data_IF_883918017515
#
_entry.id   IF_883918017515
#
_cell.length_a   1.000
_cell.length_b   1.000
_cell.length_c   1.000
_cell.angle_alpha   90.00
_cell.angle_beta   90.00
_cell.angle_gamma   90.00
#
_symmetry.space_group_name_H-M   'P 1'
#
loop_
_entity.id
_entity.type
_entity.pdbx_description
1 polymer ?
#
# COMPACT_ATOMS: atom_id res chain seq x y z
N UNK A 1 -6.78 -22.77 13.21
CA UNK A 1 -7.16 -21.50 12.39
C UNK A 1 -6.02 -20.68 13.34
N UNK A 2 -5.34 -19.64 12.22
CA UNK A 2 -4.65 -18.62 12.83
C UNK A 2 -5.46 -17.48 12.85
N UNK A 3 -5.37 -16.78 14.39
CA UNK A 3 -6.01 -15.77 14.73
C UNK A 3 -5.84 -14.39 13.88
N UNK A 4 -6.34 -13.80 13.31
CA UNK A 4 -6.27 -12.33 12.91
C UNK A 4 -6.94 -11.63 13.26
N UNK A 5 -5.91 -10.36 13.83
CA UNK A 5 -6.41 -9.34 14.61
C UNK A 5 -6.88 -8.43 13.91
N UNK A 6 -7.97 -7.49 13.07
CA UNK A 6 -7.77 -6.36 12.34
C UNK A 6 -7.01 -5.05 13.69
N UNK A 7 -5.87 -4.12 13.09
CA UNK A 7 -6.14 -3.17 13.90
C UNK A 7 -5.88 -2.15 13.52
N UNK A 8 -6.60 -1.26 14.31
CA UNK A 8 -6.71 0.02 13.73
C UNK A 8 -5.60 0.68 13.50
N UNK A 9 -5.45 1.48 12.65
CA UNK A 9 -4.59 2.46 12.10
C UNK A 9 -4.40 3.80 12.66
N UNK A 10 -3.38 3.99 13.65
CA UNK A 10 -3.11 5.35 14.35
C UNK A 10 -2.57 6.04 13.77
N UNK A 11 -2.89 6.95 13.15
CA UNK A 11 -2.31 7.73 11.87
C UNK A 11 -1.63 8.71 12.48
N UNK A 12 -0.47 9.64 12.37
CA UNK A 12 -0.20 11.24 12.56
C UNK A 12 0.42 11.46 11.57
N UNK A 13 0.84 13.30 11.17
CA UNK A 13 1.36 13.63 10.57
C UNK A 13 2.35 14.30 11.16
N UNK A 14 4.04 13.97 10.79
CA UNK A 14 4.75 14.69 11.44
C UNK A 14 5.83 15.16 10.05
N UNK A 15 5.91 16.74 10.22
CA UNK A 15 6.53 17.59 8.88
C UNK A 15 5.63 17.22 7.79
N UNK A 16 4.57 17.21 7.87
CA UNK A 16 3.36 17.00 6.65
C UNK A 16 3.85 15.58 5.81
N UNK A 17 4.17 14.85 6.71
CA UNK A 17 4.70 12.74 6.06
C UNK A 17 3.51 12.20 7.10
N UNK A 18 3.60 11.16 6.66
CA UNK A 18 2.24 10.21 7.35
C UNK A 18 3.46 9.13 8.01
N UNK A 19 2.99 9.24 9.37
CA UNK A 19 3.47 8.17 10.38
C UNK A 19 2.47 7.67 11.14
N UNK A 20 2.86 6.60 11.74
CA UNK A 20 1.50 6.09 12.82
C UNK A 20 2.57 5.87 14.01
N UNK A 21 1.55 5.68 15.21
CA UNK A 21 2.01 5.19 16.52
C UNK A 21 1.88 3.34 16.42
N UNK A 22 2.53 2.79 17.17
CA UNK A 22 2.80 1.66 16.83
C UNK A 22 1.88 0.94 17.97
N UNK A 23 0.72 0.50 17.53
CA UNK A 23 0.00 -0.12 18.27
C UNK A 23 0.35 -0.96 19.17
N UNK A 24 -0.38 -1.64 20.31
CA UNK A 24 -0.19 -2.78 21.10
C UNK A 24 0.02 -4.16 20.78
N UNK A 25 0.79 -5.01 21.29
CA UNK A 25 0.73 -6.55 20.70
C UNK A 25 1.41 -6.77 19.25
N UNK A 26 1.98 -5.43 18.44
CA UNK A 26 2.97 -5.56 17.46
C UNK A 26 4.42 -6.38 17.92
N UNK A 27 5.31 -6.94 17.00
CA UNK A 27 6.43 -7.26 17.22
C UNK A 27 7.07 -5.69 17.54
N UNK A 28 6.93 -4.68 17.23
CA UNK A 28 7.80 -3.57 17.49
C UNK A 28 7.35 -2.83 18.46
N UNK A 29 7.93 -2.21 19.39
CA UNK A 29 7.47 -1.87 20.77
C UNK A 29 6.44 -0.79 20.48
N UNK A 30 5.52 -0.99 21.17
CA UNK A 30 4.30 0.05 21.38
C UNK A 30 5.07 1.21 21.56
N UNK A 31 4.13 2.63 21.32
CA UNK A 31 4.00 3.75 21.52
C UNK A 31 5.40 4.42 20.23
N UNK A 32 5.88 3.62 19.70
CA UNK A 32 6.95 3.97 18.70
C UNK A 32 6.16 5.04 18.11
N UNK A 33 7.02 5.78 17.05
CA UNK A 33 6.26 6.38 15.90
C UNK A 33 7.00 6.33 15.02
N UNK A 34 6.51 5.45 13.85
CA UNK A 34 7.40 4.90 12.58
C UNK A 34 6.93 6.05 11.50
N UNK A 35 7.69 6.05 10.74
CA UNK A 35 7.04 6.56 9.10
C UNK A 35 6.19 5.27 8.50
N UNK A 36 5.21 5.66 7.70
CA UNK A 36 4.81 4.83 7.11
C UNK A 36 5.64 4.31 5.58
N UNK A 37 5.36 3.39 5.52
CA UNK A 37 6.20 2.23 4.25
C UNK A 37 6.20 3.20 2.93
N UNK A 38 4.99 3.73 2.65
CA UNK A 38 4.48 4.75 1.28
C UNK A 38 5.60 6.21 1.53
N UNK A 39 5.93 6.85 2.98
CA UNK A 39 6.70 7.45 3.07
C UNK A 39 8.31 7.47 3.58
N UNK A 40 8.62 6.14 3.56
CA UNK A 40 9.76 6.02 3.23
C UNK A 40 10.26 5.90 2.16
N UNK A 41 9.52 5.34 1.00
CA UNK A 41 9.50 5.02 -0.29
C UNK A 41 9.39 6.17 -1.32
N UNK A 42 8.99 7.27 -0.65
CA UNK A 42 8.85 8.55 -1.21
C UNK A 42 9.99 9.53 -0.86
N UNK A 43 10.13 9.70 0.49
CA UNK A 43 11.42 10.11 0.82
C UNK A 43 12.84 9.65 0.31
N UNK A 44 13.02 8.25 -0.05
CA UNK A 44 14.34 7.90 -0.78
C UNK A 44 13.95 7.79 -2.17
N UNK A 45 13.41 7.98 -2.76
CA UNK A 45 13.02 7.47 -4.61
C UNK A 45 13.88 8.84 -5.18
N UNK A 46 14.21 7.67 -6.14
CA UNK A 46 15.33 7.86 -7.07
C UNK A 46 15.71 9.15 -6.96
N UNK A 47 16.43 10.43 -7.55
CA UNK A 47 16.76 11.43 -8.24
C UNK A 47 15.77 11.83 -9.43
N UNK A 48 16.00 10.81 -10.38
CA UNK A 48 15.44 10.34 -11.59
C UNK A 48 14.19 11.05 -12.03
N UNK A 49 13.31 10.05 -10.63
CA UNK A 49 11.29 9.99 -10.10
C UNK A 49 11.42 11.71 -9.85
N UNK A 50 11.89 11.94 -9.13
CA UNK A 50 11.60 13.16 -8.53
C UNK A 50 11.89 14.40 -9.74
N UNK A 51 12.92 14.08 -10.12
CA UNK A 51 12.71 15.07 -10.86
C UNK A 51 12.21 15.12 -12.05
N UNK A 52 11.03 13.89 -12.56
CA UNK A 52 10.22 13.64 -13.80
C UNK A 52 8.82 13.99 -13.05
N UNK A 53 9.05 13.94 -11.97
CA UNK A 53 7.21 14.49 -11.11
C UNK A 53 7.54 15.96 -11.00
N UNK A 54 8.84 16.68 -10.68
CA UNK A 54 9.11 18.16 -10.92
C UNK A 54 8.40 18.86 -12.36
N UNK A 55 9.38 18.43 -13.41
CA UNK A 55 9.05 18.61 -14.81
C UNK A 55 7.54 18.57 -15.15
N UNK A 56 6.66 17.12 -14.91
CA UNK A 56 5.44 17.24 -14.77
C UNK A 56 4.59 18.21 -14.49
N UNK A 57 5.30 18.42 -12.82
CA UNK A 57 4.39 19.81 -12.26
C UNK A 57 4.71 21.09 -12.86
N UNK A 58 6.13 21.25 -13.41
CA UNK A 58 6.46 22.42 -14.30
C UNK A 58 5.57 22.75 -15.46
N UNK A 59 5.15 21.46 -15.99
CA UNK A 59 4.93 21.17 -17.23
C UNK A 59 3.15 21.82 -17.56
N UNK A 60 2.01 21.38 -16.53
CA UNK A 60 0.92 20.80 -16.46
C UNK A 60 0.59 22.32 -15.46
N UNK A 61 1.56 22.74 -14.74
CA UNK A 61 0.57 23.98 -13.78
C UNK A 61 0.49 23.84 -12.42
N UNK A 62 1.04 24.29 -11.53
CA UNK A 62 0.78 23.95 -9.55
C UNK A 62 -0.48 23.72 -9.20
N UNK A 63 -1.43 24.34 -9.77
CA UNK A 63 -3.18 23.98 -9.90
C UNK A 63 -3.67 22.78 -10.30
N UNK A 64 -2.57 22.53 -11.80
CA UNK A 64 -3.62 21.66 -12.42
C UNK A 64 -3.09 20.44 -11.47
N UNK A 65 -1.76 20.51 -11.30
CA UNK A 65 -1.17 19.13 -10.75
C UNK A 65 -1.90 18.85 -9.31
N UNK A 66 -2.31 20.02 -8.62
CA UNK A 66 -3.19 20.01 -7.53
C UNK A 66 -4.37 19.07 -7.66
N UNK A 67 -4.86 19.64 -8.67
CA UNK A 67 -6.41 19.03 -8.62
C UNK A 67 -6.56 17.58 -9.06
N UNK A 68 -5.19 17.17 -9.79
CA UNK A 68 -4.91 16.02 -10.64
C UNK A 68 -4.49 14.89 -9.11
N UNK A 69 -3.73 15.48 -8.59
CA UNK A 69 -3.72 15.08 -6.93
C UNK A 69 -5.08 14.43 -6.32
N UNK A 70 -5.67 15.36 -6.14
CA UNK A 70 -7.01 15.18 -5.27
C UNK A 70 -7.33 14.46 -5.30
N UNK A 71 -8.06 14.33 -7.36
CA UNK A 71 -9.04 13.57 -8.18
C UNK A 71 -8.49 12.02 -7.84
N UNK A 72 -6.73 12.14 -8.05
CA UNK A 72 -6.62 10.57 -7.96
C UNK A 72 -6.63 9.85 -6.52
N UNK A 73 -6.44 10.50 -5.36
CA UNK A 73 -6.56 10.64 -4.09
C UNK A 73 -7.99 10.26 -3.64
N UNK A 74 -8.98 10.58 -3.87
CA UNK A 74 -10.67 10.96 -3.99
C UNK A 74 -11.19 9.68 -4.60
N UNK A 75 -10.39 8.92 -5.92
CA UNK A 75 -10.87 7.91 -6.62
C UNK A 75 -10.11 6.52 -5.53
N UNK A 76 -8.78 6.58 -5.35
CA UNK A 76 -8.34 6.02 -4.64
C UNK A 76 -9.15 5.54 -3.33
N UNK A 77 -9.39 6.85 -2.55
CA UNK A 77 -10.29 6.50 -1.28
C UNK A 77 -11.64 5.41 -1.13
N UNK A 78 -12.32 5.96 -2.60
CA UNK A 78 -13.44 5.51 -2.92
C UNK A 78 -13.14 4.07 -3.49
N UNK A 79 -12.34 3.75 -4.43
CA UNK A 79 -11.64 2.14 -4.34
C UNK A 79 -12.09 1.63 -3.03
N UNK A 80 -11.04 1.63 -2.51
CA UNK A 80 -11.13 0.98 -0.98
C UNK A 80 -12.63 0.85 -0.56
N UNK A 81 -12.87 1.82 -0.48
CA UNK A 81 -14.43 1.28 0.51
C UNK A 81 -15.48 0.99 -0.54
N UNK A 82 -15.02 0.47 -1.94
CA UNK A 82 -16.29 -0.33 -2.51
C UNK A 82 -15.90 -1.52 -2.09
N UNK A 83 -14.46 -1.75 -2.40
CA UNK A 83 -13.94 -3.18 -2.38
C UNK A 83 -13.58 -3.49 -0.72
N UNK A 84 -14.03 -2.94 0.45
CA UNK A 84 -14.68 -3.47 1.53
C UNK A 84 -15.85 -3.48 1.73
N UNK A 85 -16.53 -2.63 0.91
CA UNK A 85 -18.49 -2.69 1.22
C UNK A 85 -18.59 -4.24 0.46
N UNK A 86 -17.87 -4.40 -0.78
CA UNK A 86 -18.02 -5.64 -1.52
C UNK A 86 -17.79 -6.83 -0.36
N UNK A 87 -16.35 -7.55 0.03
CA UNK A 87 -16.45 -8.37 1.35
C UNK A 87 -17.50 -8.25 2.27
N UNK A 88 -17.97 -7.27 2.82
CA UNK A 88 -19.08 -6.87 3.72
C UNK A 88 -20.25 -7.01 3.67
N UNK A 89 -20.46 -7.77 2.38
CA UNK A 89 -22.04 -7.78 1.31
C UNK A 89 -22.93 -6.72 2.15
N UNK A 90 -22.42 -5.04 1.63
CA UNK A 90 -23.16 -4.30 1.34
C UNK A 90 -23.97 -3.73 0.67
N UNK A 91 -24.72 -3.36 0.53
CA UNK A 91 -25.42 -2.65 -0.86
C UNK A 91 -24.25 -1.83 -1.84
N UNK A 92 -23.51 -2.45 -2.79
CA UNK A 92 -22.55 -1.61 -3.54
C UNK A 92 -23.43 -1.23 -4.63
N UNK A 93 -24.28 -1.75 -5.15
CA UNK A 93 -24.91 -0.81 -6.81
C UNK A 93 -25.49 0.32 -5.95
N UNK A 94 -26.17 0.99 -5.04
CA UNK A 94 -26.51 2.01 -4.38
C UNK A 94 -25.26 3.01 -4.46
N UNK A 95 -24.04 2.24 -3.55
CA UNK A 95 -23.17 2.89 -3.79
C UNK A 95 -22.33 3.64 -5.09
N UNK A 96 -22.34 2.29 -6.01
CA UNK A 96 -21.96 2.66 -7.75
C UNK A 96 -22.78 3.54 -8.10
N UNK A 97 -24.11 3.96 -8.23
CA UNK A 97 -24.82 4.59 -8.44
C UNK A 97 -24.88 6.38 -8.22
N UNK A 98 -24.44 6.14 -6.71
CA UNK A 98 -24.00 7.77 -5.92
C UNK A 98 -23.00 8.04 -6.77
N UNK A 99 -21.92 7.47 -7.27
CA UNK A 99 -20.40 7.70 -7.42
C UNK A 99 -20.31 6.94 -8.86
N UNK A 100 -21.21 7.33 -10.15
CA UNK A 100 -20.81 7.18 -11.30
C UNK A 100 -19.77 6.87 -12.40
N UNK A 101 -18.94 8.34 -11.56
CA UNK A 101 -17.92 8.36 -12.29
C UNK A 101 -16.74 7.68 -12.16
N UNK A 102 -16.94 6.71 -10.74
CA UNK A 102 -15.77 6.15 -10.87
C UNK A 102 -16.19 4.52 -11.40
N UNK A 103 -17.74 3.97 -11.60
CA UNK A 103 -17.96 2.86 -11.67
C UNK A 103 -17.08 1.91 -13.04
N UNK A 104 -16.82 2.42 -13.92
CA UNK A 104 -15.34 2.62 -14.55
C UNK A 104 -14.29 1.52 -13.98
N UNK A 105 -14.01 2.00 -12.99
CA UNK A 105 -13.19 1.29 -12.51
C UNK A 105 -13.29 0.06 -10.90
N UNK A 106 -14.60 0.05 -10.79
CA UNK A 106 -14.65 -1.43 -10.05
C UNK A 106 -15.19 -2.06 -11.26
N UNK A 107 -15.76 -1.67 -12.13
CA UNK A 107 -16.30 -2.74 -13.42
C UNK A 107 -14.73 -3.23 -13.74
N UNK A 108 -13.93 -2.72 -13.92
CA UNK A 108 -12.48 -3.41 -14.26
C UNK A 108 -11.75 -4.15 -13.58
N UNK A 109 -12.38 -4.57 -11.93
CA UNK A 109 -11.98 -5.28 -11.08
C UNK A 109 -12.73 -6.00 -10.71
N UNK A 110 -14.24 -6.43 -10.59
CA UNK A 110 -15.21 -6.99 -10.45
C UNK A 110 -15.12 -8.09 -10.71
N UNK A 111 -14.74 -8.93 -11.33
CA UNK A 111 -14.48 -10.42 -12.19
C UNK A 111 -13.24 -10.89 -11.45
N UNK A 112 -12.23 -9.82 -11.47
CA UNK A 112 -11.29 -10.64 -10.17
C UNK A 112 -11.35 -10.50 -9.08
N UNK A 113 -12.63 -9.69 -8.26
CA UNK A 113 -13.03 -9.89 -6.76
C UNK A 113 -13.73 -10.99 -6.57
N UNK A 114 -13.86 -11.60 -7.85
CA UNK A 114 -15.16 -13.26 -7.59
C UNK A 114 -14.11 -14.34 -7.27
N UNK A 115 -12.70 -13.71 -7.83
CA UNK A 115 -11.73 -15.00 -7.40
C UNK A 115 -11.43 -15.03 -6.03
N UNK A 116 -11.83 -14.13 -5.66
CA UNK A 116 -11.22 -14.27 -3.85
C UNK A 116 -12.26 -15.13 -3.47
N UNK A 117 -11.49 -16.24 -2.40
CA UNK A 117 -12.29 -16.98 -2.12
C UNK A 117 -12.83 -16.76 -0.82
N UNK A 118 -11.66 -15.66 0.03
CA UNK A 118 -12.45 -15.29 1.16
C UNK A 118 -11.53 -13.67 1.57
N UNK A 119 -12.08 -12.72 1.99
CA UNK A 119 -10.79 -11.71 2.45
C UNK A 119 -10.92 -12.00 4.07
N UNK A 120 -9.30 -12.13 4.79
CA UNK A 120 -8.86 -12.36 5.36
C UNK A 120 -9.17 -10.90 6.31
N UNK A 121 -8.10 -9.95 6.25
CA UNK A 121 -8.51 -8.87 6.43
C UNK A 121 -8.16 -7.97 5.39
N UNK A 122 -8.52 -6.79 5.86
CA UNK A 122 -8.58 -5.71 5.15
C UNK A 122 -8.52 -4.21 5.94
N UNK A 123 -8.05 -3.33 5.16
CA UNK A 123 -7.32 -2.03 5.84
C UNK A 123 -6.63 -2.07 7.16
N UNK A 124 -6.10 -3.44 7.24
CA UNK A 124 -5.31 -2.95 8.82
C UNK A 124 -4.08 -2.49 8.81
N UNK A 125 -3.81 -1.98 10.18
CA UNK A 125 -2.06 -1.59 10.38
C UNK A 125 -1.38 -2.87 10.73
N UNK A 126 -0.11 -2.41 10.29
CA UNK A 126 0.92 -3.18 10.04
C UNK A 126 2.11 -2.14 10.91
N UNK A 127 3.04 -2.66 11.39
CA UNK A 127 4.34 -2.43 11.88
C UNK A 127 5.47 -3.82 11.50
N UNK A 128 6.57 -3.38 10.85
CA UNK A 128 7.91 -3.99 10.76
C UNK A 128 9.24 -3.47 11.63
N UNK A 129 9.81 -3.91 11.85
CA UNK A 129 11.19 -3.90 12.80
C UNK A 129 12.03 -4.49 12.51
N UNK A 130 13.41 -4.21 12.88
CA UNK A 130 14.56 -4.90 12.49
C UNK A 130 15.85 -4.36 13.10
N UNK A 131 16.95 -4.70 13.22
CA UNK A 131 18.22 -4.62 14.07
C UNK A 131 19.01 -3.45 13.15
N UNK A 132 19.46 -2.37 13.36
CA UNK A 132 19.82 -2.09 14.71
C UNK A 132 18.32 -1.27 15.77
N UNK A 133 17.29 -1.14 15.13
CA UNK A 133 16.30 -0.64 15.54
C UNK A 133 15.57 0.04 14.64
N UNK A 134 15.45 -0.23 13.61
CA UNK A 134 15.12 0.56 12.29
C UNK A 134 13.66 -0.18 11.87
N UNK A 135 12.79 0.54 11.54
CA UNK A 135 11.16 0.38 11.22
C UNK A 135 10.33 1.42 10.65
N UNK A 136 9.14 0.60 9.59
CA UNK A 136 8.50 1.36 9.57
C UNK A 136 6.90 0.78 9.71
N UNK A 137 6.02 1.29 9.25
CA UNK A 137 4.38 0.96 9.43
C UNK A 137 3.42 1.33 8.40
N UNK A 138 2.51 0.61 8.38
CA UNK A 138 1.28 1.47 7.20
C UNK A 138 0.34 0.34 7.43
N UNK A 139 -0.35 0.60 6.38
CA UNK A 139 -1.94 -0.09 6.45
C UNK A 139 -1.79 -0.77 5.08
N UNK A 140 -1.88 -1.82 5.03
CA UNK A 140 -2.14 -2.75 3.71
C UNK A 140 -3.75 -2.91 3.35
N UNK A 141 -3.68 -3.11 2.32
CA UNK A 141 -5.36 -2.65 1.70
C UNK A 141 -5.65 -4.06 1.64
N UNK A 142 -5.47 -5.41 1.76
CA UNK A 142 -5.93 -6.81 1.34
C UNK A 142 -4.97 -8.01 2.00
N UNK A 143 -5.23 -8.90 2.90
CA UNK A 143 -4.68 -10.14 3.18
C UNK A 143 -6.06 -11.14 2.49
N UNK A 144 -5.94 -11.86 1.66
CA UNK A 144 -6.92 -12.81 1.07
C UNK A 144 -6.80 -14.10 1.12
N UNK A 145 -7.56 -15.07 0.70
CA UNK A 145 -7.30 -16.68 0.26
C UNK A 145 -7.49 -16.97 -1.01
N UNK A 146 -6.74 -16.87 -2.04
CA UNK A 146 -7.04 -17.29 -3.31
C UNK A 146 -6.41 -18.92 -3.47
N UNK A 147 -7.34 -19.78 -4.04
CA UNK A 147 -7.15 -21.03 -4.12
C UNK A 147 -6.23 -22.00 -3.47
N UNK A 148 -6.59 -21.65 -1.79
CA UNK A 148 -6.24 -21.89 -0.58
C UNK A 148 -4.67 -21.45 -0.35
N UNK A 149 -3.97 -20.50 -0.70
CA UNK A 149 -3.44 -19.60 -0.36
C UNK A 149 -3.22 -18.25 0.30
N UNK A 150 -2.32 -17.48 0.88
CA UNK A 150 -2.68 -16.40 1.58
C UNK A 150 -1.95 -15.80 0.45
N UNK A 151 -2.52 -14.15 -0.01
CA UNK A 151 -2.25 -13.85 -1.10
C UNK A 151 -2.26 -12.42 -0.36
N UNK A 152 -1.47 -11.30 -0.39
CA UNK A 152 -1.24 -9.70 -0.21
C UNK A 152 -2.07 -9.13 -1.23
N UNK A 153 -2.98 -8.50 -1.36
CA UNK A 153 -3.07 -7.55 -2.20
C UNK A 153 -3.37 -5.91 -1.97
N UNK A 154 -2.73 -5.04 -3.16
CA UNK A 154 -2.56 -3.60 -3.04
C UNK A 154 -3.44 -3.26 -4.55
N UNK A 155 -4.27 -2.77 -4.36
CA UNK A 155 -5.32 -1.49 -4.25
C UNK A 155 -4.84 -0.22 -4.84
N UNK A 156 -5.26 -0.51 -6.34
CA UNK A 156 -4.64 1.13 -7.23
C UNK A 156 -5.53 1.26 -8.48
N UNK A 157 -6.00 2.48 -8.89
CA UNK A 157 -6.84 3.00 -10.12
C UNK A 157 -5.56 3.84 -10.38
N UNK A 158 -5.56 3.83 -11.58
CA UNK A 158 -4.84 4.89 -12.86
C UNK A 158 -5.71 4.80 -13.96
N UNK A 159 -5.08 6.09 -14.73
CA UNK A 159 -5.65 6.65 -16.10
C UNK A 159 -5.41 5.52 -17.34
N UNK A 160 -4.13 5.22 -16.74
CA UNK A 160 -3.21 4.43 -18.28
C UNK A 160 -2.57 3.50 -17.49
N UNK A 161 -2.44 2.46 -18.12
CA UNK A 161 -1.29 1.26 -17.81
C UNK A 161 -0.12 1.67 -17.46
N UNK A 162 0.85 1.32 -16.38
CA UNK A 162 1.81 1.59 -16.26
C UNK A 162 3.17 1.01 -16.75
N UNK A 163 3.90 1.52 -17.29
CA UNK A 163 5.13 0.86 -17.76
C UNK A 163 5.82 0.57 -16.96
N UNK A 164 6.84 -0.44 -16.74
CA UNK A 164 7.30 -1.09 -16.17
C UNK A 164 8.68 -0.49 -15.05
N UNK A 165 9.41 0.76 -15.58
CA UNK A 165 10.02 1.40 -14.70
C UNK A 165 9.22 2.76 -14.05
N UNK A 166 7.79 2.42 -13.77
CA UNK A 166 6.78 3.08 -12.97
C UNK A 166 6.50 2.34 -11.62
N UNK A 167 6.95 0.94 -12.11
CA UNK A 167 6.63 -0.26 -11.05
C UNK A 167 6.88 -0.36 -10.11
N UNK A 168 8.40 -0.02 -10.28
CA UNK A 168 9.51 -0.04 -8.87
C UNK A 168 8.78 -0.37 -7.18
N UNK A 169 7.94 0.89 -6.86
CA UNK A 169 8.01 1.36 -5.50
C UNK A 169 6.40 0.33 -5.40
N UNK A 170 5.72 0.44 -6.38
CA UNK A 170 4.11 -0.91 -6.16
C UNK A 170 5.02 -2.09 -5.94
N UNK A 171 6.25 -2.74 -6.39
CA UNK A 171 6.49 -4.34 -5.94
C UNK A 171 7.40 -3.69 -4.76
N UNK A 172 7.74 -2.78 -4.32
CA UNK A 172 8.63 -2.79 -2.96
C UNK A 172 7.73 -2.22 -1.87
N UNK A 173 6.54 -1.53 -2.40
CA UNK A 173 5.38 -2.00 -1.40
C UNK A 173 4.73 -3.14 -0.94
N UNK A 174 4.77 -4.34 -2.15
CA UNK A 174 4.38 -5.69 -1.69
C UNK A 174 5.36 -6.11 -1.50
N UNK A 175 7.03 -5.93 -1.20
CA UNK A 175 7.62 -6.86 -0.34
C UNK A 175 7.85 -6.24 1.03
N UNK A 176 7.29 -5.09 0.98
CA UNK A 176 7.90 -4.29 2.77
C UNK A 176 6.69 -4.68 2.80
N UNK A 177 5.30 -5.05 2.72
CA UNK A 177 3.67 -5.37 3.45
C UNK A 177 3.94 -6.66 3.78
N UNK A 178 4.16 -7.47 2.62
CA UNK A 178 4.66 -8.95 3.01
C UNK A 178 5.79 -9.69 3.82
N UNK A 179 6.53 -8.75 4.46
CA UNK A 179 8.14 -9.24 5.58
C UNK A 179 7.16 -8.42 6.80
N UNK A 180 6.22 -7.99 6.70
CA UNK A 180 5.53 -7.31 8.09
C UNK A 180 4.55 -8.06 8.34
N UNK A 181 3.40 -8.44 7.92
CA UNK A 181 2.84 -9.43 8.10
C UNK A 181 3.18 -10.75 8.26
N UNK A 182 4.55 -11.32 7.19
CA UNK A 182 5.34 -12.53 8.37
C UNK A 182 5.55 -12.48 9.41
N UNK A 183 5.84 -11.11 9.88
CA UNK A 183 6.81 -10.81 11.39
C UNK A 183 5.41 -10.88 12.04
N UNK A 184 4.56 -10.33 12.01
CA UNK A 184 2.76 -10.15 12.77
C UNK A 184 2.36 -11.45 12.76
N UNK A 185 2.05 -12.07 12.44
CA UNK A 185 1.36 -12.98 12.21
C UNK A 185 1.99 -14.44 11.89
N UNK A 186 3.42 -14.62 11.58
CA UNK A 186 3.70 -15.89 11.60
C UNK A 186 3.73 -16.43 10.29
N UNK A 187 2.73 -15.97 9.17
CA UNK A 187 2.44 -16.19 7.87
C UNK A 187 3.41 -15.99 6.95
N UNK A 188 3.79 -17.32 6.09
CA UNK A 188 4.58 -17.22 4.54
C UNK A 188 3.52 -16.60 3.84
N UNK A 189 3.73 -15.55 2.64
CA UNK A 189 3.32 -14.66 2.03
C UNK A 189 3.73 -15.38 0.65
N UNK A 190 3.47 -16.27 -0.25
CA UNK A 190 3.84 -16.83 -1.05
C UNK A 190 3.58 -16.06 -2.46
N UNK A 191 2.50 -14.75 -2.41
CA UNK A 191 2.38 -14.42 -3.65
C UNK A 191 1.58 -12.79 -2.95
N UNK A 192 2.16 -11.65 -3.66
CA UNK A 192 1.57 -10.99 -3.52
C UNK A 192 0.70 -9.77 -4.88
N UNK A 193 -0.01 -9.55 -5.04
CA UNK A 193 -0.45 -8.75 -6.02
C UNK A 193 -0.97 -7.15 -5.75
N UNK A 194 -0.24 -6.03 -7.15
CA UNK A 194 -0.59 -4.89 -7.11
C UNK A 194 -2.11 -5.07 -8.18
N UNK A 195 -3.14 -4.84 -7.82
CA UNK A 195 -4.26 -4.53 -8.61
C UNK A 195 -4.39 -3.13 -9.51
N UNK A 196 -4.13 -2.65 -10.33
CA UNK A 196 -4.54 -1.23 -10.85
C UNK A 196 -6.08 -1.56 -12.12
N UNK A 197 -7.04 -0.84 -11.51
CA UNK A 197 -7.70 -0.36 -11.80
C UNK A 197 -7.43 0.62 -13.16
N UNK A 198 -7.91 0.25 -14.26
CA UNK A 198 -7.46 1.15 -15.02
C UNK A 198 -8.48 1.73 -16.15
N UNK A 199 -8.77 3.29 -15.95
CA UNK A 199 -10.00 3.71 -16.83
C UNK A 199 -9.16 5.67 -17.11
N UNK A 200 -9.73 5.83 -18.02
CA UNK A 200 -9.30 7.73 -18.59
C UNK A 200 -10.48 8.49 -18.81
N UNK A 201 -11.66 9.04 -17.84
CA UNK A 201 -12.20 9.87 -17.99
C UNK A 201 -12.46 10.81 -19.68
N UNK A 202 -11.60 11.10 -19.77
CA UNK A 202 -10.99 12.18 -20.38
C UNK A 202 -11.08 11.85 -21.88
N UNK A 203 -10.39 10.28 -22.02
CA UNK A 203 -10.32 9.59 -23.44
C UNK A 203 -12.10 8.42 -23.97
N UNK A 204 -12.99 8.87 -24.82
CA UNK A 204 -14.11 8.56 -25.16
C UNK A 204 -14.18 6.84 -25.65
N UNK A 205 -12.52 6.57 -25.93
CA UNK A 205 -12.40 5.42 -26.54
C UNK A 205 -12.08 4.37 -25.35
N UNK A 206 -11.64 5.18 -24.11
CA UNK A 206 -11.03 4.30 -22.76
C UNK A 206 -12.10 3.35 -22.74
N UNK A 207 -12.09 2.04 -22.26
CA UNK A 207 -12.67 0.93 -21.84
C UNK A 207 -11.94 0.49 -20.34
N UNK A 208 -12.94 -0.08 -19.42
CA UNK A 208 -12.54 -0.36 -18.03
C UNK A 208 -11.70 -1.95 -18.11
N UNK A 209 -10.20 -1.63 -17.89
CA UNK A 209 -9.19 -2.48 -17.62
C UNK A 209 -8.39 -2.22 -16.03
N UNK A 210 -7.88 -4.00 -16.50
CA UNK A 210 -6.77 -4.01 -15.11
C UNK A 210 -5.27 -4.31 -15.47
N UNK A 211 -4.55 -3.84 -15.05
CA UNK A 211 -3.01 -4.15 -15.01
C UNK A 211 -2.52 -4.52 -13.57
N UNK A 212 -2.61 -6.34 -13.21
CA UNK A 212 -1.84 -6.61 -12.64
C UNK A 212 -0.32 -6.77 -12.66
N UNK A 213 0.33 -6.54 -11.30
CA UNK A 213 2.04 -6.55 -10.70
C UNK A 213 1.94 -8.29 -9.82
N UNK A 214 2.62 -8.81 -10.08
CA UNK A 214 2.54 -9.95 -9.25
C UNK A 214 3.77 -10.42 -8.71
N UNK A 215 4.28 -10.16 -7.62
CA UNK A 215 5.80 -10.87 -7.31
C UNK A 215 5.57 -12.67 -5.98
N UNK A 216 6.65 -13.28 -6.41
CA UNK A 216 6.25 -14.47 -5.66
C UNK A 216 7.64 -14.35 -4.62
N UNK A 217 7.25 -15.57 -4.02
CA UNK A 217 7.69 -15.25 -2.35
C UNK A 217 9.36 -15.02 -2.64
N UNK A 218 10.51 -15.46 -3.34
CA UNK A 218 11.93 -15.01 -4.04
C UNK A 218 11.78 -14.04 -4.05
N UNK A 219 10.69 -13.17 -5.16
CA UNK A 219 10.98 -11.94 -5.31
C UNK A 219 10.54 -11.09 -4.41
N UNK A 220 9.75 -11.34 -3.02
CA UNK A 220 8.77 -10.86 -1.90
C UNK A 220 10.23 -10.29 -1.07
N UNK A 221 10.89 -11.58 -0.81
CA UNK A 221 12.29 -11.68 -0.19
C UNK A 221 13.05 -10.43 -0.60
N UNK A 222 13.34 -10.33 -1.37
CA UNK A 222 14.16 -9.52 -2.27
C UNK A 222 13.54 -8.26 -2.24
N UNK A 223 12.39 -7.84 -2.65
CA UNK A 223 11.61 -6.23 -2.59
C UNK A 223 12.10 -5.98 -1.11
N UNK A 224 11.60 -7.01 -0.23
CA UNK A 224 11.48 -6.34 1.37
C UNK A 224 13.18 -6.32 2.26
N UNK A 225 13.84 -6.69 1.18
CA UNK A 225 15.81 -6.35 1.49
C UNK A 225 15.59 -4.83 0.79
N UNK A 226 15.34 -4.55 -0.27
CA UNK A 226 14.96 -3.24 -0.97
C UNK A 226 14.56 -2.26 0.10
N UNK A 227 13.42 -2.08 0.58
CA UNK A 227 12.97 -1.81 1.58
C UNK A 227 13.43 -1.05 2.77
N UNK A 228 13.90 -2.47 3.42
CA UNK A 228 15.22 -2.32 5.03
C UNK A 228 16.45 -1.44 4.18
N UNK A 229 16.99 -1.35 3.09
CA UNK A 229 18.04 -0.62 3.07
C UNK A 229 17.24 0.79 3.33
N UNK A 230 16.39 0.93 2.14
CA UNK A 230 15.71 2.26 2.05
C UNK A 230 15.12 3.22 3.27
N UNK A 231 14.54 2.13 4.14
CA UNK A 231 14.53 2.73 5.45
C UNK A 231 15.77 2.73 6.52
N UNK A 232 16.86 2.14 6.41
CA UNK A 232 17.82 2.65 6.97
C UNK A 232 18.14 4.12 6.30
N UNK A 233 18.27 4.34 5.04
CA UNK A 233 18.55 5.51 4.37
C UNK A 233 17.73 6.51 4.63
N UNK A 234 16.48 6.17 5.06
CA UNK A 234 15.43 7.40 5.35
C UNK A 234 16.03 7.99 7.16
N UNK A 235 16.22 7.07 7.52
CA UNK A 235 16.56 7.41 9.10
C UNK A 235 18.00 7.73 8.55
N UNK A 236 18.58 7.92 8.57
CA UNK A 236 20.31 8.96 8.18
C UNK A 236 19.85 10.06 7.18
N UNK A 237 19.00 9.99 6.58
CA UNK A 237 18.74 11.39 6.33
C UNK A 237 17.56 12.62 6.86
N UNK A 238 16.74 11.64 7.45
CA UNK A 238 15.55 12.39 8.62
C UNK A 238 15.51 13.09 9.98
N UNK A 239 16.45 11.91 10.51
CA UNK A 239 16.93 11.86 11.57
C UNK A 239 18.81 11.46 12.01
N UNK A 240 19.25 12.31 11.52
CA UNK A 240 21.07 12.02 11.69
C UNK A 240 21.64 12.64 13.16
N UNK A 241 21.81 11.07 13.80
CA UNK A 241 22.30 10.73 15.13
C UNK A 241 21.15 10.75 16.23
N UNK A 242 20.39 10.45 15.68
CA UNK A 242 19.16 9.17 16.40
C UNK A 242 19.56 7.82 17.00
N UNK A 243 19.47 7.44 17.63
CA UNK A 243 19.90 6.06 18.14
C UNK A 243 18.74 4.95 17.68
N UNK A 244 19.20 4.69 16.98
CA UNK A 244 17.89 3.45 16.67
C UNK A 244 17.41 2.61 18.08
N UNK A 245 15.81 2.76 17.84
CA UNK A 245 15.09 2.34 19.01
C UNK A 245 15.50 0.42 19.17
N UNK A 246 15.52 0.23 20.92
CA UNK A 246 15.56 -0.80 21.01
C UNK A 246 14.47 -1.73 20.60
N UNK A 247 14.41 -2.80 20.07
CA UNK A 247 13.01 -4.03 19.61
C UNK A 247 13.26 -4.97 20.66
N UNK A 248 12.23 -4.74 21.49
CA UNK A 248 11.82 -5.59 22.72
C UNK A 248 11.37 -6.80 21.95
N UNK A 249 11.98 -7.89 21.65
CA UNK A 249 11.57 -9.16 21.41
C UNK A 249 10.71 -9.76 22.57
N UNK A 250 9.51 -9.71 22.83
CA UNK A 250 8.96 -10.34 23.86
C UNK A 250 9.16 -11.71 23.29
N UNK A 251 10.17 -12.57 23.75
CA UNK A 251 10.42 -14.19 23.70
C UNK A 251 9.23 -14.83 25.02
N UNK A 252 7.90 -14.33 24.30
CA UNK A 252 7.27 -15.72 24.67
C UNK A 252 6.86 -17.41 24.73
#
# INVERSE_FOLDING_TARGET
MKHFQHIEPNRISLNGKRHYIVPEGLAVSEGLVLPSLTTVLSATAPVGKIMALMNWRKRVGVEEANRRTRMAADRGTWMHKIIEDFFNEQDIETALELSPKYRPYFDAICDFLLTIDQCVLAESAIAYGFDPGFGYTGTFDQLAIIGGQYVLIDWKTSYKEKPDYQLADYRQQLGGYAQAIEQMYGIEIDRALCVIAVYDPEDPESKPSRQIIEADGGELVALGALVRQRTVQYFINHYPGSRPFTLTMDRG
#
